data_IF_250489454927
#
_entry.id   IF_250489454927
#
_cell.length_a   1.000
_cell.length_b   1.000
_cell.length_c   1.000
_cell.angle_alpha   90.00
_cell.angle_beta   90.00
_cell.angle_gamma   90.00
#
_symmetry.space_group_name_H-M   'P 1'
#
loop_
_entity.id
_entity.type
_entity.pdbx_description
1 polymer ?
#
# COMPACT_ATOMS: atom_id res chain seq x y z
N UNK A 1 -9.80 -16.72 -9.33
CA UNK A 1 -7.99 -15.61 -8.86
C UNK A 1 -8.54 -14.25 -8.49
N UNK A 2 -8.63 -13.97 -6.76
CA UNK A 2 -8.70 -12.27 -6.74
C UNK A 2 -6.80 -11.89 -7.10
N UNK A 3 -7.19 -11.51 -8.39
CA UNK A 3 -5.90 -10.61 -9.34
C UNK A 3 -5.47 -9.18 -8.75
N UNK A 4 -4.89 -8.82 -7.57
CA UNK A 4 -4.91 -7.21 -7.24
C UNK A 4 -3.99 -6.58 -8.42
N UNK A 5 -4.10 -6.57 -9.49
CA UNK A 5 -3.85 -5.71 -10.32
C UNK A 5 -4.03 -4.29 -10.53
N UNK A 6 -3.52 -3.01 -10.05
CA UNK A 6 -3.57 -1.88 -10.34
C UNK A 6 -2.95 -1.19 -11.48
N UNK A 7 -3.44 -1.10 -12.47
CA UNK A 7 -2.71 -0.55 -13.86
C UNK A 7 -2.08 0.81 -13.47
N UNK A 8 -1.26 1.02 -14.27
CA UNK A 8 -0.66 2.69 -14.34
C UNK A 8 -1.52 3.53 -14.43
N UNK A 9 -2.32 3.53 -14.55
CA UNK A 9 -3.46 4.40 -15.04
C UNK A 9 -4.36 5.48 -14.25
N UNK A 10 -4.37 7.17 -14.69
CA UNK A 10 -4.84 8.19 -14.01
C UNK A 10 -5.77 8.00 -13.34
N UNK A 11 -6.34 7.16 -13.52
CA UNK A 11 -8.01 7.09 -12.56
C UNK A 11 -7.68 6.01 -11.63
N UNK A 12 -7.11 5.13 -11.65
CA UNK A 12 -6.10 3.98 -10.95
C UNK A 12 -5.43 4.45 -9.95
N UNK A 13 -4.10 5.65 -10.03
CA UNK A 13 -3.65 6.52 -9.08
C UNK A 13 -4.36 7.28 -8.60
N UNK A 14 -5.33 8.02 -8.95
CA UNK A 14 -6.34 8.79 -7.97
C UNK A 14 -7.08 7.70 -7.09
N UNK A 15 -7.60 6.74 -7.43
CA UNK A 15 -7.92 5.62 -6.68
C UNK A 15 -7.03 5.52 -5.76
N UNK A 16 -6.15 5.11 -5.36
CA UNK A 16 -4.42 4.37 -4.76
C UNK A 16 -4.72 5.54 -3.39
N UNK A 17 -4.41 7.27 -4.44
CA UNK A 17 -4.27 7.79 -3.90
C UNK A 17 -5.28 8.23 -2.76
N UNK A 18 -7.03 8.46 -3.17
CA UNK A 18 -7.81 8.64 -2.58
C UNK A 18 -7.84 7.57 -1.31
N UNK A 19 -7.92 6.49 -1.77
CA UNK A 19 -8.30 5.59 -0.01
C UNK A 19 -6.83 5.74 0.25
N UNK A 20 -5.90 5.93 -0.06
CA UNK A 20 -4.53 5.83 0.94
C UNK A 20 -4.84 7.36 1.63
N UNK A 21 -4.99 8.09 1.59
CA UNK A 21 -6.04 9.46 2.41
C UNK A 21 -6.84 9.43 3.43
N UNK A 22 -8.10 8.45 2.66
CA UNK A 22 -9.16 8.32 3.39
C UNK A 22 -8.78 7.50 4.78
N UNK A 23 -7.64 6.57 4.40
CA UNK A 23 -7.84 5.35 5.70
C UNK A 23 -6.75 6.07 6.18
N UNK A 24 -6.17 7.25 5.85
CA UNK A 24 -5.24 7.87 6.60
C UNK A 24 -3.82 7.52 6.98
N UNK A 25 -3.17 6.76 5.59
CA UNK A 25 -1.72 6.29 5.65
C UNK A 25 -0.88 7.05 4.93
N UNK A 26 -1.28 8.06 4.28
CA UNK A 26 -0.67 8.81 3.29
C UNK A 26 -1.21 9.92 2.95
N UNK A 27 0.14 11.21 3.56
CA UNK A 27 -0.19 12.72 3.20
C UNK A 27 0.20 13.17 2.40
N UNK A 28 -0.12 14.65 1.22
CA UNK A 28 0.72 14.81 0.41
C UNK A 28 1.84 15.59 0.45
N UNK A 29 1.98 16.02 1.54
CA UNK A 29 3.22 16.71 2.42
C UNK A 29 4.47 15.98 2.50
N UNK A 30 4.16 14.67 3.16
CA UNK A 30 5.23 14.09 4.04
C UNK A 30 5.09 12.61 3.26
N UNK A 31 4.08 11.99 2.72
CA UNK A 31 3.98 10.76 1.48
C UNK A 31 3.57 9.65 2.91
N UNK A 32 3.81 8.32 2.62
CA UNK A 32 3.24 6.82 3.26
C UNK A 32 3.53 7.32 5.21
N UNK A 33 2.70 7.04 5.85
CA UNK A 33 2.79 6.98 7.48
C UNK A 33 3.66 5.25 7.50
N UNK A 34 5.02 4.97 7.76
CA UNK A 34 4.96 3.27 7.89
C UNK A 34 4.14 2.49 9.22
N UNK A 35 4.37 3.35 9.92
CA UNK A 35 3.65 3.01 11.45
C UNK A 35 2.11 2.83 11.64
N UNK A 36 1.12 3.97 10.76
CA UNK A 36 -0.07 3.65 10.06
C UNK A 36 -0.33 1.76 8.65
N UNK A 37 0.67 2.32 8.01
CA UNK A 37 0.72 1.03 7.38
C UNK A 37 0.52 0.13 8.33
N UNK A 38 1.77 -0.35 9.11
CA UNK A 38 2.07 -1.65 10.50
C UNK A 38 0.67 -1.42 11.08
N UNK A 39 0.41 -0.45 11.56
CA UNK A 39 -1.08 -0.90 12.37
C UNK A 39 -2.24 -1.45 11.42
N UNK A 40 -2.92 -0.99 10.44
CA UNK A 40 -3.71 -1.65 9.09
C UNK A 40 -3.61 -2.77 8.70
N UNK A 41 -1.97 -2.75 8.32
CA UNK A 41 -2.24 -4.32 7.27
C UNK A 41 -1.19 -5.16 8.36
N UNK A 42 -1.92 -5.59 9.55
CA UNK A 42 -0.71 -6.24 10.45
C UNK A 42 -1.63 -7.62 10.67
N UNK A 43 -1.64 -8.09 8.89
CA UNK A 43 -2.80 -9.22 8.36
C UNK A 43 -2.01 -10.47 8.90
N UNK A 44 -1.66 -11.08 10.29
CA UNK A 44 -0.74 -12.22 10.26
C UNK A 44 0.65 -12.16 9.94
N UNK A 45 0.84 -10.75 10.04
CA UNK A 45 2.70 -10.52 10.30
C UNK A 45 3.19 -9.86 11.37
N UNK A 46 3.97 -9.63 12.18
CA UNK A 46 4.92 -9.24 12.98
C UNK A 46 5.27 -7.94 12.85
N UNK A 47 4.58 -7.02 13.85
CA UNK A 47 4.46 -5.30 13.12
C UNK A 47 5.79 -4.79 13.10
N UNK A 48 6.92 -5.14 13.38
CA UNK A 48 8.71 -5.15 13.13
C UNK A 48 8.60 -5.45 11.89
N UNK A 49 7.85 -6.36 11.30
CA UNK A 49 8.75 -6.86 9.42
C UNK A 49 7.83 -5.74 8.77
N UNK A 50 6.40 -5.87 9.50
CA UNK A 50 5.64 -4.80 8.42
C UNK A 50 6.28 -3.61 8.03
N UNK A 51 6.56 -2.43 9.50
CA UNK A 51 6.92 -1.58 9.51
C UNK A 51 8.58 -1.09 8.44
N UNK A 52 9.26 -2.16 8.53
CA UNK A 52 10.26 -2.29 7.90
C UNK A 52 10.16 -2.17 6.48
N UNK A 53 9.24 -2.95 5.81
CA UNK A 53 8.54 -3.03 4.57
C UNK A 53 7.99 -2.02 4.00
N UNK A 54 7.31 -1.11 5.18
CA UNK A 54 6.55 -0.10 4.70
C UNK A 54 7.72 1.52 4.80
N UNK A 55 8.47 0.83 5.82
CA UNK A 55 9.86 2.35 5.41
C UNK A 55 10.40 2.22 4.26
N UNK A 56 10.81 1.08 4.10
CA UNK A 56 11.73 1.10 2.93
C UNK A 56 10.78 1.27 1.16
N UNK A 57 9.47 1.04 1.37
CA UNK A 57 8.57 1.85 0.53
C UNK A 57 8.28 3.49 0.61
N UNK A 58 8.07 3.85 1.74
CA UNK A 58 7.55 5.19 2.00
C UNK A 58 9.07 5.97 1.70
N UNK A 59 9.09 6.13 0.24
CA UNK A 59 9.76 7.74 -0.18
C UNK A 59 9.71 8.72 -0.10
N UNK A 60 10.51 9.56 -0.24
CA UNK A 60 10.46 11.01 0.19
C UNK A 60 9.78 12.10 -1.27
N UNK A 61 9.80 11.49 -2.17
CA UNK A 61 9.17 12.26 -3.31
C UNK A 61 10.06 13.27 -3.82
N UNK A 62 12.03 13.00 -3.79
CA UNK A 62 13.13 13.65 -4.21
C UNK A 62 12.86 14.00 -5.22
N UNK A 63 12.13 13.01 -6.52
CA UNK A 63 11.77 13.15 -7.82
C UNK A 63 10.93 14.82 -8.42
N UNK A 64 9.94 14.47 -7.39
CA UNK A 64 9.05 16.00 -7.76
C UNK A 64 8.12 15.10 -8.18
N UNK A 65 7.55 14.21 -8.34
CA UNK A 65 6.44 13.61 -9.23
C UNK A 65 5.05 14.11 -8.38
N UNK A 66 4.05 14.25 -9.59
CA UNK A 66 2.98 14.10 -9.18
C UNK A 66 2.35 13.19 -7.95
N UNK A 67 1.64 13.92 -6.95
CA UNK A 67 1.21 13.49 -5.54
C UNK A 67 0.22 11.78 -5.88
N UNK A 68 -0.32 11.97 -6.94
CA UNK A 68 -1.07 10.14 -7.14
C UNK A 68 -0.36 8.93 -7.63
N UNK A 69 1.21 9.89 -8.64
CA UNK A 69 2.70 8.93 -9.06
C UNK A 69 2.97 8.73 -7.84
N UNK A 70 3.63 9.44 -7.16
CA UNK A 70 3.83 9.07 -5.76
C UNK A 70 3.29 8.00 -4.76
N UNK A 71 2.37 8.41 -4.59
CA UNK A 71 1.28 7.14 -3.91
C UNK A 71 1.09 6.16 -4.55
N UNK A 72 0.92 6.05 -5.56
CA UNK A 72 0.94 4.76 -6.66
C UNK A 72 2.32 4.05 -6.82
N UNK A 73 3.44 4.57 -6.66
CA UNK A 73 4.92 3.69 -6.65
C UNK A 73 4.92 3.08 -5.23
N UNK A 74 4.65 4.22 -4.53
CA UNK A 74 5.07 3.18 -2.84
C UNK A 74 4.20 2.36 -2.55
N UNK A 75 2.83 2.22 -3.10
CA UNK A 75 1.41 0.92 -3.40
C UNK A 75 2.29 0.25 -4.07
N UNK A 76 2.74 0.19 -4.99
CA UNK A 76 3.28 -0.77 -5.87
C UNK A 76 4.50 -1.50 -5.29
N UNK A 77 5.45 -0.63 -4.70
CA UNK A 77 6.26 -1.11 -3.96
C UNK A 77 5.77 -2.41 -2.77
N UNK A 78 4.90 -1.70 -1.87
CA UNK A 78 3.97 -2.39 -0.82
C UNK A 78 3.44 -3.72 -1.62
N UNK A 79 2.65 -3.84 -2.31
CA UNK A 79 1.80 -4.71 -3.49
C UNK A 79 2.86 -5.68 -3.85
N UNK A 80 4.13 -5.49 -4.18
CA UNK A 80 4.68 -6.36 -4.96
C UNK A 80 6.09 -7.13 -3.80
N UNK A 81 6.12 -6.51 -2.67
CA UNK A 81 6.54 -7.32 -1.38
C UNK A 81 5.55 -8.58 -0.85
N UNK A 82 6.21 -8.31 0.64
CA UNK A 82 5.18 -9.44 1.22
C UNK A 82 3.89 -9.35 1.80
N UNK A 83 3.96 -7.75 1.78
CA UNK A 83 2.47 -6.88 2.45
C UNK A 83 1.08 -7.48 1.24
N UNK A 84 1.84 -7.29 -0.18
CA UNK A 84 1.03 -7.65 -1.01
C UNK A 84 0.51 -9.05 -1.03
N UNK A 85 1.54 -9.92 -0.91
CA UNK A 85 1.29 -11.56 -1.09
C UNK A 85 0.47 -11.95 0.27
N UNK A 86 0.37 -11.26 1.45
CA UNK A 86 -0.28 -11.28 2.25
C UNK A 86 -1.92 -10.76 2.11
N UNK A 87 -2.02 -10.09 1.72
CA UNK A 87 -3.17 -9.07 1.48
C UNK A 87 -4.03 -10.12 0.43
N UNK A 88 -2.95 -10.80 -0.67
CA UNK A 88 -3.97 -11.55 -1.76
C UNK A 88 -4.15 -12.91 -0.79
N UNK A 89 -3.18 -13.55 -0.03
CA UNK A 89 -4.03 -14.89 0.88
C UNK A 89 -4.79 -14.85 1.69
N UNK A 90 -4.81 -13.29 2.37
CA UNK A 90 -5.99 -12.89 3.33
C UNK A 90 -7.48 -13.06 2.56
N UNK A 91 -7.35 -12.19 1.57
CA UNK A 91 -8.54 -12.39 0.21
C UNK A 91 -9.07 -13.60 -0.26
N UNK A 92 -8.04 -14.73 -0.27
CA UNK A 92 -7.87 -16.05 -0.80
C UNK A 92 -8.94 -16.80 0.25
N UNK A 93 -8.77 -16.57 1.77
CA UNK A 93 -9.06 -17.21 2.45
C UNK A 93 -10.21 -16.89 3.00
N UNK A 94 -10.72 -15.81 3.20
CA UNK A 94 -12.23 -15.26 2.86
C UNK A 94 -12.73 -15.66 1.74
N UNK A 95 -12.24 -15.50 1.15
CA UNK A 95 -13.57 -15.87 -0.56
C UNK A 95 -14.20 -17.83 -0.16
N UNK A 96 -12.89 -18.61 0.46
CA UNK A 96 -13.84 -19.47 0.22
C UNK A 96 -14.15 -20.04 2.03
N UNK A 97 -14.37 -19.14 2.87
CA UNK A 97 -15.28 -19.25 4.03
C UNK A 97 -16.42 -19.02 3.73
N UNK A 98 -16.99 -18.44 2.10
CA UNK A 98 -18.44 -18.20 1.74
C UNK A 98 -19.04 -19.19 0.96
#
# INVERSE_FOLDING_TARGET
>A
MVNLEFPDEDSVRQYVLCTAKKIGIFDANTGFYPERIAQQFRLDLEEDEVMKLATDCADKNEQNSPVDVWAYRGHQCLMSGKIGDRVRNYIRQKSQEQ
#
